data_IF_641002050667
#
_entry.id   IF_641002050667
#
_cell.length_a   1.000
_cell.length_b   1.000
_cell.length_c   1.000
_cell.angle_alpha   90.00
_cell.angle_beta   90.00
_cell.angle_gamma   90.00
#
_symmetry.space_group_name_H-M   'P 1'
#
loop_
_entity.id
_entity.type
_entity.pdbx_description
1 polymer ?
#
# COMPACT_ATOMS: atom_id res chain seq x y z
N UNK A 1 -2.37 28.77 -8.50
CA UNK A 1 -3.75 27.81 -9.13
C UNK A 1 -4.10 26.51 -8.66
N UNK A 2 -5.29 26.45 -8.92
CA UNK A 2 -6.03 25.04 -8.63
C UNK A 2 -5.03 23.83 -9.00
N UNK A 3 -4.78 22.58 -7.87
CA UNK A 3 -3.59 21.78 -8.18
C UNK A 3 -4.63 20.79 -9.46
N UNK A 4 -4.22 19.93 -10.47
CA UNK A 4 -4.34 19.40 -11.09
C UNK A 4 -5.54 18.28 -10.59
N UNK A 5 -6.76 17.46 -10.79
CA UNK A 5 -7.23 16.41 -10.37
C UNK A 5 -6.59 15.30 -10.81
N UNK A 6 -6.25 14.44 -10.45
CA UNK A 6 -5.41 13.43 -10.39
C UNK A 6 -6.26 12.29 -10.84
N UNK A 7 -7.30 12.09 -11.12
CA UNK A 7 -8.16 11.28 -11.56
C UNK A 7 -8.84 12.20 -13.29
N UNK A 8 -8.33 13.13 -13.93
CA UNK A 8 -8.26 13.61 -15.41
C UNK A 8 -8.03 12.41 -16.23
N UNK A 9 -6.82 11.72 -15.84
CA UNK A 9 -6.00 10.79 -16.36
C UNK A 9 -6.76 8.88 -16.59
N UNK A 10 -6.61 8.40 -17.11
CA UNK A 10 -6.91 6.80 -17.31
C UNK A 10 -5.99 6.27 -16.24
N UNK A 11 -6.30 5.54 -15.12
CA UNK A 11 -5.16 4.27 -14.18
C UNK A 11 -4.10 3.94 -15.20
N UNK A 12 -4.22 3.17 -16.41
CA UNK A 12 -3.27 2.86 -16.67
C UNK A 12 -2.61 3.50 -17.97
N UNK A 13 -1.30 4.25 -17.85
CA UNK A 13 -1.01 4.91 -19.29
C UNK A 13 0.50 4.76 -19.17
N UNK A 14 1.05 5.06 -20.87
CA UNK A 14 2.58 5.14 -21.19
C UNK A 14 3.14 5.96 -20.90
N UNK A 15 4.36 6.07 -20.40
CA UNK A 15 5.15 7.17 -19.96
C UNK A 15 5.17 8.46 -20.41
N UNK A 16 5.17 8.29 -22.16
CA UNK A 16 5.08 9.53 -22.83
C UNK A 16 3.65 10.38 -22.57
N UNK A 17 2.39 9.59 -22.32
CA UNK A 17 1.43 10.25 -21.66
C UNK A 17 1.28 10.51 -20.50
N UNK A 18 1.58 9.63 -19.38
CA UNK A 18 1.58 10.00 -18.08
C UNK A 18 2.68 11.15 -17.61
N UNK A 19 3.89 10.90 -17.84
CA UNK A 19 5.16 11.71 -17.05
C UNK A 19 5.04 13.43 -17.35
N UNK A 20 4.34 14.17 -18.32
CA UNK A 20 4.05 15.95 -18.14
C UNK A 20 3.28 16.04 -17.69
N UNK A 21 2.13 14.81 -17.14
CA UNK A 21 1.00 15.21 -16.58
C UNK A 21 1.77 15.30 -14.80
N UNK A 22 2.52 13.86 -14.95
CA UNK A 22 3.21 13.36 -13.33
C UNK A 22 3.65 15.31 -13.14
N UNK A 23 4.89 15.51 -13.64
CA UNK A 23 5.70 16.41 -13.38
C UNK A 23 5.11 17.62 -13.25
N UNK A 24 3.72 18.16 -14.38
CA UNK A 24 3.49 19.11 -13.67
C UNK A 24 3.00 18.97 -12.29
N UNK A 25 1.82 18.32 -12.10
CA UNK A 25 0.87 18.11 -10.92
C UNK A 25 1.83 17.42 -9.81
N UNK A 26 3.05 17.60 -9.84
CA UNK A 26 4.13 17.16 -8.96
C UNK A 26 4.96 18.67 -8.64
N UNK A 27 5.21 19.13 -9.47
CA UNK A 27 6.19 20.45 -9.06
C UNK A 27 4.77 21.59 -8.66
N UNK A 28 3.45 21.58 -8.90
CA UNK A 28 2.28 21.63 -8.73
C UNK A 28 2.65 21.98 -6.97
N UNK A 29 2.38 20.39 -6.72
CA UNK A 29 2.53 20.03 -5.22
C UNK A 29 3.87 20.30 -4.35
N UNK A 30 5.04 20.56 -4.85
CA UNK A 30 6.22 20.83 -4.24
C UNK A 30 5.88 22.45 -3.81
N UNK A 31 5.39 23.37 -4.89
CA UNK A 31 5.62 24.84 -4.52
C UNK A 31 4.04 25.05 -3.75
N UNK A 32 3.10 24.43 -3.72
CA UNK A 32 1.99 24.09 -2.76
C UNK A 32 2.35 23.79 -1.27
N UNK A 33 3.15 22.63 -1.16
CA UNK A 33 3.77 23.07 0.32
C UNK A 33 4.77 23.34 1.04
N UNK A 34 5.57 23.72 -0.46
CA UNK A 34 6.24 25.19 0.24
C UNK A 34 6.12 26.16 0.99
N UNK A 35 4.64 26.51 0.32
CA UNK A 35 4.13 27.94 0.53
C UNK A 35 3.33 27.38 2.18
N UNK A 36 2.45 26.20 2.32
CA UNK A 36 2.28 25.90 3.28
C UNK A 36 2.35 25.18 4.43
N UNK A 37 4.14 24.52 4.42
CA UNK A 37 4.75 23.91 5.41
C UNK A 37 6.18 24.99 5.72
N UNK A 38 6.25 25.51 6.25
CA UNK A 38 7.75 26.68 6.25
C UNK A 38 8.60 25.10 7.11
N UNK A 39 8.71 24.34 7.61
CA UNK A 39 9.72 22.96 7.69
C UNK A 39 9.78 22.13 6.46
N UNK A 40 8.91 22.29 5.54
CA UNK A 40 8.78 21.90 4.30
C UNK A 40 10.00 22.63 3.42
N UNK A 41 9.27 24.26 3.34
CA UNK A 41 10.27 24.53 2.68
C UNK A 41 11.87 24.61 3.00
N UNK A 42 11.63 24.74 4.07
CA UNK A 42 13.71 24.93 4.81
C UNK A 42 14.25 24.23 4.19
N UNK A 43 13.86 22.73 4.61
CA UNK A 43 14.46 21.44 4.01
C UNK A 43 14.63 21.27 2.31
N UNK A 44 14.20 21.49 1.83
CA UNK A 44 13.98 21.63 0.30
C UNK A 44 14.76 22.69 0.01
N UNK A 45 14.31 23.94 0.32
CA UNK A 45 15.75 25.14 -0.19
C UNK A 45 16.91 25.11 0.06
N UNK A 46 17.46 24.05 1.47
CA UNK A 46 19.12 24.04 1.47
C UNK A 46 19.13 22.67 0.91
N UNK A 47 18.27 21.46 0.55
CA UNK A 47 18.59 20.36 0.32
C UNK A 47 18.87 20.37 -1.63
N UNK A 48 17.86 21.39 -1.78
CA UNK A 48 17.95 20.78 -3.53
C UNK A 48 18.12 22.54 -4.09
N UNK A 49 17.93 23.65 -3.18
CA UNK A 49 18.50 24.64 -3.97
C UNK A 49 16.88 25.33 -4.60
N UNK A 50 16.90 26.01 -5.45
CA UNK A 50 15.71 26.97 -6.32
C UNK A 50 15.59 25.74 -7.01
N UNK A 51 13.81 25.36 -7.39
CA UNK A 51 13.26 24.62 -8.29
C UNK A 51 13.55 24.54 -9.50
N UNK A 52 14.04 24.26 -9.99
CA UNK A 52 15.02 24.34 -11.43
C UNK A 52 13.15 23.60 -12.23
N UNK A 53 12.45 23.70 -13.45
CA UNK A 53 11.55 23.21 -13.63
C UNK A 53 11.42 21.52 -14.02
N UNK A 54 11.13 20.49 -13.55
CA UNK A 54 11.51 19.38 -13.75
C UNK A 54 11.45 18.53 -15.08
N UNK A 55 12.48 17.96 -15.51
CA UNK A 55 12.12 17.55 -16.99
C UNK A 55 12.42 15.86 -16.59
N UNK A 56 12.04 15.26 -15.75
CA UNK A 56 12.19 13.85 -15.21
C UNK A 56 11.95 13.98 -13.76
N UNK A 57 11.49 13.03 -13.42
CA UNK A 57 10.69 12.39 -11.85
C UNK A 57 12.40 12.63 -10.87
N UNK A 58 13.09 11.94 -11.58
CA UNK A 58 14.78 12.29 -10.84
C UNK A 58 15.06 13.64 -10.15
N UNK A 59 14.69 14.89 -10.76
CA UNK A 59 14.85 15.91 -10.61
C UNK A 59 13.80 16.46 -9.61
N UNK A 60 12.92 16.61 -9.02
CA UNK A 60 11.96 16.25 -7.87
C UNK A 60 12.56 16.34 -6.59
N UNK A 61 12.29 17.21 -5.95
CA UNK A 61 12.86 17.15 -5.01
C UNK A 61 12.19 15.93 -3.87
N UNK A 62 12.49 15.62 -2.64
CA UNK A 62 12.08 14.41 -1.88
C UNK A 62 12.37 14.10 -0.20
N UNK A 63 11.41 13.94 0.46
CA UNK A 63 11.47 14.06 1.76
C UNK A 63 11.96 12.10 1.72
N UNK A 64 12.82 12.14 2.71
CA UNK A 64 12.94 10.58 3.67
C UNK A 64 11.30 10.30 4.43
N UNK A 65 10.80 9.25 4.37
CA UNK A 65 10.06 9.03 4.87
C UNK A 65 9.83 9.04 6.42
N UNK A 66 11.08 8.78 7.14
CA UNK A 66 11.36 8.90 8.58
C UNK A 66 10.93 10.10 9.34
N UNK A 67 11.22 11.11 8.32
CA UNK A 67 10.60 12.47 8.75
C UNK A 67 9.54 12.75 9.53
N UNK A 68 8.63 12.00 8.69
CA UNK A 68 7.07 11.93 9.35
C UNK A 68 6.66 11.13 10.92
N UNK A 69 7.83 10.29 10.98
CA UNK A 69 8.05 9.96 12.42
C UNK A 69 8.54 11.37 13.98
N UNK A 70 9.21 12.03 13.31
CA UNK A 70 10.22 13.05 14.00
C UNK A 70 9.62 14.47 14.19
N UNK A 71 8.89 14.60 12.57
CA UNK A 71 8.15 16.38 12.59
C UNK A 71 6.95 16.13 12.61
N UNK A 72 5.64 17.26 12.79
CA UNK A 72 4.58 17.66 12.26
C UNK A 72 4.40 17.95 10.77
N UNK A 73 4.50 17.39 9.82
CA UNK A 73 4.63 17.64 8.67
C UNK A 73 3.08 17.89 8.21
N UNK A 74 2.82 19.27 8.19
CA UNK A 74 1.53 19.53 7.25
C UNK A 74 1.61 20.82 6.62
N UNK A 75 0.76 21.24 5.17
CA UNK A 75 0.77 22.27 4.68
C UNK A 75 -0.97 22.66 4.67
N UNK A 76 -1.22 22.51 5.39
CA UNK A 76 -2.71 23.29 5.47
C UNK A 76 -2.78 23.93 7.14
N UNK A 77 -3.62 24.35 7.70
CA UNK A 77 -3.92 25.20 8.84
C UNK A 77 -4.68 23.57 9.82
N UNK A 78 -4.15 23.84 11.04
CA UNK A 78 -4.68 22.69 11.83
C UNK A 78 -6.01 22.48 12.00
N UNK A 79 -7.10 23.58 12.31
CA UNK A 79 -8.66 23.59 12.23
C UNK A 79 -9.06 22.60 10.79
N UNK A 80 -8.07 23.21 9.48
CA UNK A 80 -8.93 22.02 9.09
C UNK A 80 -8.40 20.39 8.58
N UNK A 81 -7.96 19.73 9.64
CA UNK A 81 -7.43 18.69 9.89
C UNK A 81 -8.36 17.86 10.43
N UNK A 82 -8.90 16.89 9.36
CA UNK A 82 -10.56 16.13 9.73
C UNK A 82 -10.12 14.72 10.44
N UNK A 83 -8.84 14.23 9.69
CA UNK A 83 -8.35 13.26 10.02
C UNK A 83 -6.35 12.89 10.36
N UNK A 84 -6.34 12.11 11.41
CA UNK A 84 -4.91 12.13 11.55
C UNK A 84 -4.95 10.15 11.93
N UNK A 85 -3.75 9.96 10.89
CA UNK A 85 -3.33 8.73 10.61
C UNK A 85 -2.02 8.38 11.39
N UNK A 86 -1.64 7.03 11.91
CA UNK A 86 -0.35 6.66 12.57
C UNK A 86 0.13 5.64 11.80
N UNK A 87 1.52 5.59 11.96
CA UNK A 87 2.02 4.34 11.11
C UNK A 87 2.27 2.99 12.21
N UNK A 88 2.26 2.09 12.24
CA UNK A 88 2.15 1.10 12.82
C UNK A 88 3.50 1.31 13.92
N UNK A 89 3.53 1.26 14.97
CA UNK A 89 4.25 1.39 15.91
C UNK A 89 4.46 0.66 17.27
N UNK A 90 5.30 -0.21 18.01
CA UNK A 90 5.07 -0.40 19.38
C UNK A 90 5.25 0.30 20.17
N UNK A 91 4.94 0.24 21.50
CA UNK A 91 4.61 0.50 22.41
C UNK A 91 6.50 1.50 22.40
N UNK A 92 6.08 2.63 22.79
CA UNK A 92 7.30 3.74 23.45
C UNK A 92 8.22 4.08 21.92
N UNK A 93 7.89 3.81 20.67
CA UNK A 93 8.47 4.69 19.88
C UNK A 93 7.58 5.53 18.71
N UNK A 94 8.79 6.50 17.88
CA UNK A 94 7.66 7.39 17.22
C UNK A 94 7.31 6.90 16.06
N UNK A 95 6.21 7.07 16.08
CA UNK A 95 4.93 7.31 14.83
C UNK A 95 4.89 8.17 13.32
N UNK A 96 4.68 7.98 12.64
CA UNK A 96 4.85 8.83 11.28
C UNK A 96 3.02 9.20 11.68
N UNK A 97 3.06 10.56 11.89
CA UNK A 97 1.68 11.04 12.38
C UNK A 97 1.32 12.11 10.62
N UNK A 98 0.43 11.25 10.04
CA UNK A 98 -0.08 11.97 8.56
C UNK A 98 -1.85 12.64 8.87
N UNK A 99 -1.52 14.11 8.71
CA UNK A 99 -2.43 14.71 8.93
C UNK A 99 -2.99 14.83 7.62
N UNK A 100 -4.97 14.64 7.60
CA UNK A 100 -5.87 14.56 6.17
C UNK A 100 -6.71 15.65 6.85
N UNK A 101 -6.66 16.62 5.77
CA UNK A 101 -7.81 17.36 5.35
C UNK A 101 -9.33 16.84 4.38
N UNK A 102 -10.27 17.68 4.55
CA UNK A 102 -11.52 16.85 3.41
C UNK A 102 -11.03 16.32 2.54
N UNK A 103 -10.22 17.34 1.61
CA UNK A 103 -10.37 17.53 0.22
C UNK A 103 -8.89 16.33 -0.13
N UNK A 104 -7.98 15.66 0.98
CA UNK A 104 -7.19 14.77 0.70
C UNK A 104 -7.47 13.63 0.85
N UNK A 105 -8.63 13.46 1.96
CA UNK A 105 -8.99 12.33 2.45
C UNK A 105 -10.24 11.62 1.25
N UNK A 106 -10.82 12.31 0.73
CA UNK A 106 -11.40 11.93 -0.35
C UNK A 106 -10.74 11.75 -1.75
N UNK A 107 -9.21 12.31 -1.84
CA UNK A 107 -8.93 11.90 -2.76
C UNK A 107 -8.43 10.43 -2.79
N UNK A 108 -7.89 10.17 -1.59
CA UNK A 108 -7.40 9.26 -1.18
C UNK A 108 -8.14 7.78 -0.92
N UNK A 109 -9.66 7.97 -0.77
CA UNK A 109 -10.55 7.00 -1.11
C UNK A 109 -10.94 6.78 -2.29
N UNK A 110 -11.52 7.80 -3.33
CA UNK A 110 -11.26 7.54 -5.29
C UNK A 110 -10.62 7.49 -5.55
N UNK A 111 -9.24 7.32 -5.05
CA UNK A 111 -7.84 6.69 -5.86
C UNK A 111 -7.74 5.22 -5.40
N UNK A 112 -8.13 4.84 -4.29
CA UNK A 112 -8.13 3.31 -3.71
C UNK A 112 -9.36 2.61 -4.72
N UNK A 113 -10.36 3.41 -4.39
CA UNK A 113 -11.49 2.73 -5.34
C UNK A 113 -11.52 2.65 -7.12
N UNK A 114 -10.81 3.35 -7.75
CA UNK A 114 -10.16 2.90 -9.06
C UNK A 114 -9.55 2.32 -9.07
N UNK A 115 -8.18 2.22 -8.36
CA UNK A 115 -6.85 1.32 -8.86
C UNK A 115 -7.95 -0.66 -8.19
N UNK A 116 -8.77 -0.45 -6.74
CA UNK A 116 -9.20 -1.33 -6.78
C UNK A 116 -9.84 -2.24 -7.86
N UNK A 117 -11.21 -1.01 -8.51
CA UNK A 117 -11.56 -1.52 -9.53
C UNK A 117 -11.20 -2.29 -10.83
N UNK A 118 -9.97 -1.89 -11.60
CA UNK A 118 -9.39 -2.52 -11.95
C UNK A 118 -8.99 -4.09 -11.99
N UNK A 119 -8.13 -4.46 -10.88
CA UNK A 119 -8.20 -5.71 -10.15
C UNK A 119 -8.98 -6.67 -9.90
N UNK A 120 -9.93 -6.07 -9.05
CA UNK A 120 -11.43 -7.12 -8.28
C UNK A 120 -12.75 -6.79 -9.34
N UNK A 121 -12.70 -6.04 -10.01
CA UNK A 121 -14.18 -5.40 -10.76
C UNK A 121 -14.88 -5.04 -9.97
N UNK A 122 -15.62 -4.45 -10.34
CA UNK A 122 -17.33 -3.63 -10.06
C UNK A 122 -18.14 -4.05 -8.81
N UNK A 123 -17.72 -5.50 -8.96
CA UNK A 123 -19.02 -6.16 -8.73
C UNK A 123 -18.52 -6.76 -7.03
N UNK A 124 -19.54 -6.10 -6.16
CA UNK A 124 -19.04 -6.33 -4.62
C UNK A 124 -19.10 -8.18 -4.47
N UNK A 125 -18.02 -8.37 -3.67
CA UNK A 125 -18.41 -9.87 -3.86
C UNK A 125 -18.72 -10.04 -1.93
N UNK A 126 -19.34 -11.17 -1.68
CA UNK A 126 -19.07 -11.83 -0.26
C UNK A 126 -17.63 -11.75 0.50
N UNK A 127 -16.88 -11.20 1.41
CA UNK A 127 -15.69 -10.61 2.29
C UNK A 127 -15.68 -11.63 3.57
N UNK A 128 -14.23 -12.59 2.91
CA UNK A 128 -13.72 -12.56 4.23
C UNK A 128 -12.69 -12.14 4.65
N UNK A 129 -12.36 -11.49 6.01
CA UNK A 129 -11.39 -10.97 6.34
C UNK A 129 -10.65 -11.82 7.19
N UNK A 130 -9.42 -11.86 6.51
CA UNK A 130 -8.31 -12.63 7.55
C UNK A 130 -7.36 -11.78 8.65
N UNK A 131 -8.29 -11.21 9.46
CA UNK A 131 -8.30 -10.49 10.49
C UNK A 131 -9.54 -10.84 12.03
N UNK A 132 -8.82 -10.10 13.38
CA UNK A 132 -10.27 -9.96 13.97
C UNK A 132 -10.49 -8.55 13.97
N UNK A 133 -12.20 -8.67 14.23
CA UNK A 133 -12.91 -7.43 14.53
C UNK A 133 -12.30 -6.38 15.53
N UNK A 134 -11.86 -6.61 16.43
CA UNK A 134 -11.26 -5.50 17.93
C UNK A 134 -10.99 -4.50 17.61
N UNK A 135 -10.72 -4.27 16.45
CA UNK A 135 -10.12 -2.95 16.13
C UNK A 135 -11.43 -2.03 15.53
N UNK A 136 -12.84 -2.34 15.26
CA UNK A 136 -14.01 -1.55 15.12
C UNK A 136 -14.42 -1.35 16.60
N UNK A 137 -13.95 -1.40 18.00
CA UNK A 137 -14.20 -1.25 18.97
C UNK A 137 -13.92 0.05 19.41
N UNK A 138 -12.38 0.36 18.77
CA UNK A 138 -11.56 1.33 18.95
C UNK A 138 -11.63 2.20 18.30
N UNK A 139 -12.40 3.13 18.00
CA UNK A 139 -12.07 3.95 16.53
C UNK A 139 -10.72 5.08 16.66
N UNK A 140 -10.21 5.42 18.05
CA UNK A 140 -9.63 6.49 18.10
C UNK A 140 -8.38 5.66 18.25
N UNK A 141 -7.75 4.43 17.89
CA UNK A 141 -6.64 3.98 17.70
C UNK A 141 -6.40 2.99 16.44
N UNK A 142 -7.16 3.95 15.19
CA UNK A 142 -7.19 3.76 13.83
C UNK A 142 -5.35 3.55 13.33
N UNK A 143 -5.06 2.59 13.50
CA UNK A 143 -3.69 2.43 13.05
C UNK A 143 -3.76 1.75 11.49
N UNK A 144 -2.32 1.67 10.84
CA UNK A 144 -2.28 1.25 9.47
C UNK A 144 -3.19 0.12 9.26
N UNK A 145 -3.02 -1.16 10.08
CA UNK A 145 -3.78 -2.16 9.33
C UNK A 145 -5.39 -1.84 9.67
N UNK A 146 -5.45 -1.46 10.85
CA UNK A 146 -7.19 -0.93 10.75
C UNK A 146 -7.53 -0.24 9.51
N UNK A 147 -7.23 0.56 8.82
CA UNK A 147 -6.97 1.82 7.61
C UNK A 147 -6.92 0.68 6.40
N UNK A 148 -6.11 -0.21 6.30
CA UNK A 148 -6.41 -1.06 5.32
C UNK A 148 -7.06 -1.91 5.23
N UNK A 149 -7.44 -2.61 6.73
CA UNK A 149 -8.94 -3.44 6.75
C UNK A 149 -10.07 -2.63 6.08
N UNK A 150 -10.10 -1.37 6.79
CA UNK A 150 -11.40 -0.43 6.12
C UNK A 150 -11.70 0.20 4.87
N UNK A 151 -10.27 0.15 4.05
CA UNK A 151 -10.49 0.57 3.02
C UNK A 151 -10.51 -0.60 1.85
N UNK A 152 -9.98 -1.98 2.12
CA UNK A 152 -10.19 -2.87 1.23
C UNK A 152 -11.45 -3.50 1.40
N UNK A 153 -12.30 -3.15 2.74
CA UNK A 153 -13.72 -3.66 2.86
C UNK A 153 -14.82 -2.49 2.33
N UNK A 154 -14.09 -1.53 1.80
CA UNK A 154 -15.07 -1.41 0.63
C UNK A 154 -15.40 -2.14 -0.62
N UNK A 155 -14.33 -2.66 -1.12
CA UNK A 155 -14.79 -3.80 -1.95
C UNK A 155 -15.30 -5.13 -2.03
N UNK A 156 -15.78 -4.95 -0.68
CA UNK A 156 -16.93 -6.40 -0.25
C UNK A 156 -18.13 -6.44 0.10
N UNK A 157 -18.91 -7.25 0.38
CA UNK A 157 -20.02 -7.02 1.08
C UNK A 157 -20.28 -8.34 2.22
N UNK A 158 -21.09 -8.05 3.22
CA UNK A 158 -21.20 -9.42 3.68
C UNK A 158 -20.23 -9.39 4.75
N UNK A 159 -19.75 -8.86 5.35
CA UNK A 159 -17.78 -8.91 5.60
C UNK A 159 -17.83 -9.98 7.06
N UNK A 160 -16.86 -11.23 6.94
CA UNK A 160 -16.62 -11.92 7.41
C UNK A 160 -15.23 -11.99 8.45
N UNK A 161 -15.61 -11.66 9.21
CA UNK A 161 -13.84 -11.62 10.60
C UNK A 161 -13.26 -13.16 10.88
N UNK A 162 -12.33 -13.94 10.01
CA UNK A 162 -12.15 -15.13 9.85
C UNK A 162 -11.25 -15.24 11.52
N UNK A 163 -10.95 -14.41 11.58
CA UNK A 163 -10.38 -14.89 13.30
C UNK A 163 -10.64 -14.14 14.29
N UNK A 164 -10.70 -15.01 15.66
CA UNK A 164 -11.13 -14.36 16.94
C UNK A 164 -10.19 -13.29 17.88
N UNK A 165 -9.98 -13.36 18.77
CA UNK A 165 -9.52 -12.37 19.73
C UNK A 165 -8.26 -12.86 19.86
N UNK A 166 -8.00 -14.18 19.80
CA UNK A 166 -6.90 -14.92 20.19
C UNK A 166 -5.69 -15.39 18.94
N UNK A 167 -6.11 -14.90 17.61
CA UNK A 167 -6.05 -14.74 15.90
C UNK A 167 -6.53 -16.20 15.69
N UNK A 168 -7.34 -17.29 16.13
CA UNK A 168 -7.38 -18.69 15.86
C UNK A 168 -8.36 -18.32 15.14
N UNK A 169 -8.48 -19.32 13.59
CA UNK A 169 -10.03 -19.40 12.79
C UNK A 169 -11.04 -20.29 13.36
N UNK A 170 -11.90 -19.57 13.30
CA UNK A 170 -13.25 -20.56 13.53
C UNK A 170 -13.48 -21.09 12.06
N UNK A 171 -13.31 -22.25 11.70
CA UNK A 171 -13.19 -22.97 10.39
C UNK A 171 -14.72 -23.25 10.25
N UNK A 172 -15.43 -23.68 11.46
CA UNK A 172 -16.74 -24.35 11.13
C UNK A 172 -17.94 -22.95 11.01
N UNK A 173 -17.50 -21.67 11.30
CA UNK A 173 -18.31 -20.81 11.18
C UNK A 173 -17.99 -19.89 9.66
N UNK A 174 -16.82 -19.83 9.31
CA UNK A 174 -16.40 -20.08 7.52
C UNK A 174 -16.82 -20.99 6.82
N UNK A 175 -17.30 -21.90 7.07
CA UNK A 175 -18.07 -22.92 6.15
C UNK A 175 -19.86 -22.48 6.37
N UNK A 176 -19.65 -22.03 7.32
CA UNK A 176 -21.65 -21.83 7.10
C UNK A 176 -21.56 -20.47 6.43
N UNK A 177 -20.47 -19.33 6.68
CA UNK A 177 -20.40 -18.33 5.96
C UNK A 177 -20.66 -18.61 4.20
N UNK A 178 -19.65 -19.62 3.95
CA UNK A 178 -19.37 -19.74 2.90
C UNK A 178 -20.56 -20.77 2.09
N UNK A 179 -21.35 -21.29 2.93
CA UNK A 179 -22.43 -22.23 2.34
C UNK A 179 -23.70 -21.00 2.14
N UNK A 180 -23.50 -20.19 3.21
CA UNK A 180 -24.58 -19.22 2.57
C UNK A 180 -24.44 -18.12 1.49
N UNK A 181 -23.54 -18.10 1.26
CA UNK A 181 -23.16 -17.53 -0.42
C UNK A 181 -23.01 -18.18 -1.37
N UNK A 182 -22.96 -19.22 -1.50
CA UNK A 182 -22.43 -20.34 -2.26
C UNK A 182 -23.70 -20.17 -3.63
N UNK A 183 -23.37 -20.46 -4.57
CA UNK A 183 -21.85 -20.63 -5.27
C UNK A 183 -21.21 -19.27 -6.02
N UNK A 184 -21.53 -17.96 -5.21
CA UNK A 184 -20.73 -16.77 -5.60
C UNK A 184 -19.26 -16.81 -5.26
N UNK A 185 -18.01 -16.65 -5.99
CA UNK A 185 -16.93 -16.06 -5.82
C UNK A 185 -16.95 -15.14 -4.67
N UNK A 186 -15.52 -15.23 -3.38
CA UNK A 186 -15.17 -14.74 -2.56
C UNK A 186 -14.20 -13.47 -2.62
N UNK A 187 -14.49 -12.54 -2.13
CA UNK A 187 -12.99 -11.48 -1.92
C UNK A 187 -12.80 -11.66 -0.55
N UNK A 188 -11.49 -12.34 -0.57
CA UNK A 188 -10.44 -11.80 0.43
C UNK A 188 -9.54 -11.02 0.99
N UNK A 189 -9.25 -10.55 2.06
CA UNK A 189 -8.66 -9.73 2.57
C UNK A 189 -7.68 -10.24 3.81
N UNK A 190 -6.02 -10.01 3.51
CA UNK A 190 -5.43 -9.91 4.62
C UNK A 190 -4.12 -9.58 4.75
N UNK A 191 -3.15 -9.47 5.76
CA UNK A 191 -1.50 -9.15 5.61
C UNK A 191 -0.75 -10.05 5.70
N UNK A 192 -0.28 -10.30 4.43
CA UNK A 192 0.93 -11.31 4.06
C UNK A 192 1.11 -12.77 4.90
N UNK A 193 1.56 -11.85 6.62
CA UNK A 193 1.78 -12.82 7.45
C UNK A 193 0.98 -13.49 8.17
N UNK A 194 -0.18 -12.51 8.56
CA UNK A 194 -1.48 -13.05 9.29
C UNK A 194 -1.99 -14.42 8.45
N UNK A 195 -2.32 -14.12 6.41
CA UNK A 195 -2.64 -15.09 6.20
C UNK A 195 -1.90 -16.33 6.43
N UNK A 196 -0.90 -15.98 5.79
CA UNK A 196 0.57 -17.66 6.55
C UNK A 196 0.01 -17.95 7.00
N UNK A 197 0.29 -17.58 8.69
CA UNK A 197 0.82 -17.98 10.36
C UNK A 197 -0.86 -18.48 10.27
N UNK A 198 -1.69 -17.62 10.13
CA UNK A 198 -3.13 -18.04 10.91
C UNK A 198 -4.19 -18.53 9.90
N UNK A 199 -4.15 -18.31 8.66
CA UNK A 199 -4.61 -19.17 7.63
C UNK A 199 -4.49 -20.42 6.89
N UNK A 200 -3.13 -20.38 6.43
CA UNK A 200 -2.73 -21.73 5.17
C UNK A 200 -2.01 -22.50 6.82
N UNK A 201 -1.28 -21.93 7.57
CA UNK A 201 -0.45 -23.10 8.57
C UNK A 201 -1.59 -23.79 9.27
N UNK A 202 -2.58 -22.87 9.66
CA UNK A 202 -3.23 -23.06 10.91
C UNK A 202 -5.13 -24.48 9.99
N UNK A 203 -4.67 -24.02 8.84
CA UNK A 203 -5.81 -24.97 7.81
C UNK A 203 -4.79 -26.26 7.44
N UNK A 204 -3.45 -26.73 7.36
CA UNK A 204 -2.66 -27.64 7.13
C UNK A 204 -3.00 -28.42 8.52
N UNK A 205 -3.17 -27.51 10.06
CA UNK A 205 -2.93 -28.24 10.80
C UNK A 205 -4.06 -28.77 11.22
N UNK A 206 -5.13 -28.29 10.94
CA UNK A 206 -6.71 -28.60 11.61
C UNK A 206 -7.51 -29.63 10.44
N UNK A 207 -6.18 -30.25 9.19
CA UNK A 207 -6.63 -30.81 8.12
C UNK A 207 -7.61 -30.13 7.29
N UNK A 208 -8.22 -28.92 7.23
CA UNK A 208 -9.26 -28.20 6.64
C UNK A 208 -8.71 -28.69 5.12
N UNK A 209 -10.31 -29.32 4.44
CA UNK A 209 -9.86 -29.39 3.10
C UNK A 209 -11.26 -28.79 2.12
N UNK A 210 -11.66 -28.07 2.56
CA UNK A 210 -12.85 -27.07 1.79
C UNK A 210 -11.84 -26.16 0.73
N UNK A 211 -12.78 -25.35 -0.12
CA UNK A 211 -12.67 -25.01 -1.63
C UNK A 211 -13.24 -23.88 -1.84
N UNK A 212 -12.47 -22.66 -1.73
CA UNK A 212 -13.66 -21.85 -2.26
C UNK A 212 -14.07 -21.70 -3.98
N UNK A 213 -15.14 -21.32 -4.19
CA UNK A 213 -15.57 -21.32 -5.47
C UNK A 213 -14.73 -20.53 -6.80
N UNK A 214 -14.64 -21.17 -7.72
CA UNK A 214 -13.76 -20.03 -8.80
C UNK A 214 -13.89 -19.02 -8.56
N UNK A 215 -13.09 -18.16 -9.10
CA UNK A 215 -13.06 -16.50 -9.51
C UNK A 215 -12.70 -15.90 -7.86
N UNK A 216 -12.80 -16.61 -6.89
CA UNK A 216 -12.61 -16.11 -5.77
C UNK A 216 -11.14 -15.49 -5.90
N UNK A 217 -11.29 -14.38 -5.20
CA UNK A 217 -9.93 -13.56 -5.46
C UNK A 217 -9.27 -13.05 -3.87
N UNK A 218 -8.15 -13.72 -3.89
CA UNK A 218 -6.85 -12.79 -2.60
C UNK A 218 -6.53 -11.55 -3.04
N UNK A 219 -6.38 -10.47 -1.78
CA UNK A 219 -5.91 -8.92 -1.61
C UNK A 219 -5.12 -9.54 -0.62
N UNK A 220 -3.75 -9.24 -0.60
CA UNK A 220 -2.80 -9.38 0.49
C UNK A 220 -1.80 -8.17 0.47
N UNK A 221 -0.93 -7.47 1.65
CA UNK A 221 -0.21 -6.86 1.32
C UNK A 221 0.75 -6.97 2.98
N UNK A 222 2.07 -6.37 3.09
CA UNK A 222 2.73 -6.16 4.26
C UNK A 222 3.78 -6.80 4.13
N UNK A 223 4.60 -6.43 5.43
CA UNK A 223 6.06 -6.88 5.09
C UNK A 223 6.01 -8.42 4.97
N UNK A 224 7.16 -9.18 4.29
CA UNK A 224 7.42 -10.55 3.79
C UNK A 224 8.40 -10.80 5.26
N UNK A 225 8.96 -10.00 5.84
CA UNK A 225 9.82 -10.31 6.73
C UNK A 225 10.01 -11.68 7.70
N UNK A 226 9.51 -11.56 8.52
CA UNK A 226 9.14 -12.39 9.37
C UNK A 226 8.77 -14.25 8.53
N UNK A 227 8.19 -13.83 7.07
CA UNK A 227 8.59 -14.78 6.53
C UNK A 227 9.63 -15.40 4.94
N UNK A 228 10.51 -14.20 5.71
CA UNK A 228 11.89 -14.37 4.62
C UNK A 228 12.65 -15.11 5.47
N UNK A 229 12.89 -14.99 6.60
CA UNK A 229 13.60 -15.88 7.44
C UNK A 229 13.30 -17.35 7.08
N UNK A 230 11.90 -17.79 6.94
CA UNK A 230 11.43 -18.73 6.39
C UNK A 230 12.21 -19.54 4.85
N UNK A 231 12.37 -18.75 4.63
CA UNK A 231 12.43 -18.82 2.98
C UNK A 231 11.21 -18.75 2.03
N UNK A 232 10.11 -17.96 2.11
CA UNK A 232 8.29 -18.38 1.61
C UNK A 232 8.96 -17.12 0.96
N UNK A 233 8.56 -17.42 -0.71
CA UNK A 233 8.47 -16.23 -1.41
C UNK A 233 6.76 -15.81 -1.71
N UNK A 234 7.06 -14.96 -2.59
CA UNK A 234 5.52 -14.74 -3.02
C UNK A 234 4.94 -15.54 -4.03
N UNK A 235 5.38 -16.53 -4.55
CA UNK A 235 5.27 -17.58 -5.65
C UNK A 235 4.90 -18.76 -4.49
N UNK A 236 5.76 -19.27 -3.58
CA UNK A 236 5.20 -19.94 -2.63
C UNK A 236 3.71 -19.90 -2.00
N UNK A 237 3.59 -18.38 -1.37
CA UNK A 237 2.53 -18.36 -0.58
C UNK A 237 1.50 -18.10 -1.68
N UNK A 238 1.28 -17.93 -3.17
CA UNK A 238 -0.02 -17.79 -4.21
C UNK A 238 -0.12 -19.48 -4.40
N UNK A 239 1.12 -20.47 -4.44
CA UNK A 239 0.99 -21.89 -4.47
C UNK A 239 0.00 -22.11 -3.66
N UNK A 240 0.55 -21.93 -2.07
CA UNK A 240 -0.33 -22.54 -1.21
C UNK A 240 -1.54 -22.11 -0.65
N UNK A 241 -1.90 -20.81 -1.53
CA UNK A 241 -3.28 -20.14 -1.22
C UNK A 241 -3.94 -21.40 -2.29
N UNK A 242 -3.80 -21.31 -4.05
CA UNK A 242 -4.21 -21.96 -4.91
C UNK A 242 -4.22 -23.63 -4.46
N UNK A 243 -3.35 -24.15 -4.02
CA UNK A 243 -3.18 -25.81 -3.70
C UNK A 243 -3.97 -25.99 -2.56
N UNK A 244 -4.41 -25.45 -1.25
CA UNK A 244 -4.99 -25.68 -0.14
C UNK A 244 -6.52 -25.18 -0.64
N UNK A 245 -7.05 -23.58 -1.12
CA UNK A 245 -7.56 -23.33 -0.82
C UNK A 245 -8.63 -23.03 -1.84
N UNK A 246 -8.08 -23.37 -3.59
CA UNK A 246 -8.49 -23.01 -4.70
C UNK A 246 -8.44 -21.65 -5.47
N UNK A 247 -7.78 -20.83 -4.23
CA UNK A 247 -7.75 -19.49 -4.68
C UNK A 247 -6.31 -19.40 -5.48
N UNK A 248 -6.53 -19.23 -7.09
CA UNK A 248 -5.28 -18.96 -7.92
C UNK A 248 -5.63 -17.81 -8.45
N UNK A 249 -6.17 -16.75 -8.08
CA UNK A 249 -6.23 -15.55 -8.05
C UNK A 249 -6.12 -14.40 -6.98
N UNK A 250 -4.58 -14.22 -6.81
CA UNK A 250 -4.31 -13.54 -5.56
C UNK A 250 -3.15 -12.18 -6.14
N UNK A 251 -3.44 -10.96 -5.35
CA UNK A 251 -2.42 -9.74 -5.58
C UNK A 251 -2.12 -9.46 -4.50
N UNK A 252 -0.50 -8.93 -4.52
CA UNK A 252 -0.31 -8.27 -3.42
C UNK A 252 -0.17 -7.26 -4.00
N UNK A 253 -0.37 -6.09 -2.70
CA UNK A 253 0.17 -4.93 -2.89
C UNK A 253 1.14 -3.80 -2.01
N UNK A 254 1.60 -2.80 -2.65
CA UNK A 254 2.97 -2.05 -1.89
C UNK A 254 1.64 -0.71 -1.74
N UNK A 255 1.85 -0.20 -0.43
CA UNK A 255 1.68 0.82 -0.39
C UNK A 255 2.06 1.42 1.48
N UNK A 256 1.68 2.36 1.74
CA UNK A 256 2.11 3.16 2.82
C UNK A 256 1.23 4.35 3.31
N UNK A 257 1.68 4.16 4.64
CA UNK A 257 0.22 5.28 5.58
C UNK A 257 1.01 6.91 4.91
N UNK A 258 2.42 7.03 4.43
CA UNK A 258 2.89 8.25 4.61
C UNK A 258 2.31 8.81 3.08
N UNK A 259 1.71 7.96 2.44
CA UNK A 259 1.39 8.15 0.90
C UNK A 259 -0.09 7.13 0.40
N UNK A 260 -1.07 7.70 1.58
CA UNK A 260 -2.20 7.12 1.39
C UNK A 260 -3.18 6.82 0.26
N UNK A 261 -3.43 6.17 -0.36
CA UNK A 261 -4.76 6.19 -1.59
C UNK A 261 -3.82 5.45 -2.61
N UNK A 262 -2.23 5.75 -2.50
CA UNK A 262 -1.06 5.34 -3.72
C UNK A 262 -0.91 3.93 -2.99
N UNK A 263 -1.84 3.06 -3.94
CA UNK A 263 -1.78 1.77 -3.67
C UNK A 263 -1.14 1.04 -5.12
N UNK A 264 -0.04 0.38 -4.98
CA UNK A 264 0.48 -0.44 -6.05
C UNK A 264 0.57 -1.91 -5.92
N UNK A 265 -1.21 -2.32 -6.99
CA UNK A 265 -1.51 -4.06 -6.97
C UNK A 265 -0.20 -4.82 -7.71
N UNK A 266 -0.02 -5.93 -7.51
CA UNK A 266 0.23 -7.22 -8.21
C UNK A 266 -0.53 -7.40 -8.93
N UNK A 267 -0.21 -7.24 -10.20
CA UNK A 267 -1.03 -7.99 -11.29
C UNK A 267 -0.58 -9.71 -12.05
N UNK A 268 -1.03 -10.36 -12.51
CA UNK A 268 -1.38 -11.88 -12.99
C UNK A 268 0.06 -11.98 -12.99
N UNK A 269 1.26 -11.62 -14.10
CA UNK A 269 2.59 -11.71 -14.08
C UNK A 269 3.44 -11.62 -12.79
N UNK A 270 3.17 -10.89 -11.75
CA UNK A 270 3.52 -11.05 -10.65
C UNK A 270 4.55 -9.38 -10.33
N UNK A 271 4.15 -8.62 -10.77
CA UNK A 271 4.89 -7.42 -10.94
C UNK A 271 3.36 -6.18 -10.38
N UNK A 272 4.43 -5.28 -9.53
CA UNK A 272 3.55 -3.73 -8.79
C UNK A 272 3.79 -3.42 -10.24
N UNK A 273 2.35 -2.53 -9.94
CA UNK A 273 2.01 -1.15 -11.37
C UNK A 273 1.68 -0.47 -10.45
N UNK A 274 2.70 1.09 -11.50
CA UNK A 274 1.92 2.24 -10.70
C UNK A 274 0.65 2.71 -11.27
N UNK A 275 0.00 3.25 -10.68
CA UNK A 275 -1.48 3.87 -11.15
C UNK A 275 -1.43 5.64 -11.97
N UNK A 276 -1.71 5.89 -12.81
CA UNK A 276 -1.42 7.03 -13.67
C UNK A 276 -1.06 8.71 -12.94
N UNK A 277 -1.78 8.38 -11.45
CA UNK A 277 -1.39 9.35 -10.69
C UNK A 277 -0.51 9.38 -9.82
N UNK A 278 0.39 8.47 -9.91
CA UNK A 278 1.60 7.80 -9.05
C UNK A 278 2.70 7.51 -9.80
N UNK A 279 4.10 7.12 -9.62
CA UNK A 279 4.95 6.59 -9.87
C UNK A 279 5.83 6.56 -8.93
N UNK A 280 6.92 5.54 -9.50
CA UNK A 280 8.20 4.95 -8.54
C UNK A 280 9.73 5.04 -9.17
N UNK A 281 10.59 5.59 -8.77
CA UNK A 281 11.93 5.55 -8.78
C UNK A 281 13.01 5.03 -8.07
N UNK A 282 13.76 4.44 -8.54
CA UNK A 282 14.96 3.66 -7.75
C UNK A 282 16.02 3.98 -7.73
N UNK A 283 16.83 4.58 -6.42
CA UNK A 283 18.01 5.06 -6.29
C UNK A 283 19.05 4.75 -5.45
N UNK A 284 19.94 5.02 -5.70
CA UNK A 284 21.07 4.22 -5.26
C UNK A 284 21.32 4.59 -3.67
N UNK A 285 21.62 3.30 -2.92
CA UNK A 285 21.18 3.72 -1.18
C UNK A 285 22.23 4.21 -0.67
N UNK A 286 23.78 4.86 -1.26
CA UNK A 286 24.43 5.57 -0.96
C UNK A 286 24.89 6.90 -1.62
N UNK A 287 24.86 6.78 -3.04
CA UNK A 287 24.67 8.14 -3.59
C UNK A 287 23.65 8.70 -3.80
N UNK A 288 22.18 8.09 -3.77
CA UNK A 288 20.39 9.06 -3.63
C UNK A 288 21.06 9.14 -5.28
N UNK A 289 21.78 8.75 -6.24
CA UNK A 289 21.43 9.30 -7.75
C UNK A 289 20.60 8.12 -8.20
N UNK A 290 19.56 8.72 -9.53
CA UNK A 290 18.50 7.32 -10.07
C UNK A 290 19.58 6.24 -10.63
N UNK A 291 18.70 5.10 -10.35
CA UNK A 291 19.66 3.82 -10.99
C UNK A 291 18.47 3.87 -12.25
N UNK A 292 19.16 3.06 -13.31
CA UNK A 292 18.68 2.43 -14.73
C UNK A 292 17.87 1.46 -14.21
N UNK A 293 16.94 1.21 -15.01
CA UNK A 293 15.89 -0.17 -14.82
C UNK A 293 16.82 -1.53 -14.95
N UNK A 294 16.14 -2.61 -13.85
CA UNK A 294 17.04 -3.49 -13.87
C UNK A 294 18.21 -3.61 -12.28
N UNK A 295 18.36 -2.54 -11.92
CA UNK A 295 18.87 -2.55 -10.57
C UNK A 295 18.55 -1.98 -9.50
N UNK A 296 18.75 -3.34 -8.30
CA UNK A 296 17.54 -2.95 -7.19
C UNK A 296 18.26 -1.21 -6.63
N UNK A 297 17.66 -0.83 -5.76
CA UNK A 297 17.73 0.36 -5.34
C UNK A 297 16.51 0.90 -3.87
N UNK A 298 16.84 1.68 -3.10
CA UNK A 298 15.92 2.23 -2.61
C UNK A 298 14.63 3.00 -3.55
N UNK A 299 13.40 2.71 -2.95
CA UNK A 299 12.31 3.00 -3.87
C UNK A 299 11.79 4.74 -3.57
N UNK A 300 12.11 5.18 -4.20
CA UNK A 300 11.28 6.66 -4.30
C UNK A 300 9.84 6.81 -4.90
N UNK A 301 8.61 6.84 -3.73
CA UNK A 301 7.39 6.98 -4.54
C UNK A 301 7.09 8.18 -4.72
N UNK A 302 5.98 8.61 -5.72
CA UNK A 302 5.32 9.69 -6.35
C UNK A 302 4.01 9.99 -6.17
N UNK A 303 3.00 10.77 -5.67
CA UNK A 303 1.84 10.84 -6.24
C UNK A 303 1.27 12.01 -5.57
N UNK A 304 -0.11 12.69 -6.81
CA UNK A 304 -0.63 13.75 -6.89
C UNK A 304 -1.15 13.62 -5.58
N UNK A 305 -1.93 12.37 -4.74
CA UNK A 305 -2.87 12.63 -4.04
C UNK A 305 -2.73 13.29 -2.64
N UNK A 306 -1.38 13.61 -1.82
CA UNK A 306 -0.94 14.34 -1.00
C UNK A 306 -1.35 15.81 -0.90
N UNK A 307 -2.18 16.49 -0.68
CA UNK A 307 -1.72 17.92 -0.47
C UNK A 307 -2.29 18.45 0.46
N UNK A 308 -2.27 17.98 2.18
CA UNK A 308 -2.84 18.48 3.44
C UNK A 308 -1.42 18.32 3.96
N UNK A 309 -0.23 17.24 3.16
CA UNK A 309 0.88 17.25 3.65
C UNK A 309 2.01 17.10 3.07
N UNK A 310 3.22 17.30 2.94
CA UNK A 310 4.29 17.04 1.59
C UNK A 310 4.51 15.45 1.50
N UNK A 311 4.06 14.80 1.09
CA UNK A 311 3.85 13.13 1.31
C UNK A 311 4.03 12.99 -0.90
N UNK A 312 4.43 13.79 -1.37
CA UNK A 312 3.82 13.81 -3.24
C UNK A 312 5.24 12.65 -3.45
N UNK A 313 6.15 13.09 -3.04
CA UNK A 313 7.73 12.82 -3.36
C UNK A 313 8.46 12.18 -2.05
N UNK A 314 8.42 10.59 -1.56
CA UNK A 314 9.15 10.23 -0.44
C UNK A 314 10.34 9.30 -0.64
N UNK A 315 11.17 9.37 -0.80
CA UNK A 315 12.05 8.44 -0.09
C UNK A 315 11.84 7.33 0.85
N UNK A 316 11.60 6.34 0.35
CA UNK A 316 11.26 5.26 1.38
C UNK A 316 12.77 4.28 2.03
N UNK A 317 12.58 3.66 2.69
CA UNK A 317 13.64 2.44 3.48
C UNK A 317 13.65 1.20 2.48
N UNK A 318 12.43 0.97 2.11
CA UNK A 318 12.14 -0.07 1.24
C UNK A 318 13.14 -0.16 -0.13
N UNK A 319 13.44 -1.66 -0.38
CA UNK A 319 14.17 -1.48 -1.63
C UNK A 319 13.27 -2.32 -2.69
N UNK A 320 13.50 -2.39 -3.73
CA UNK A 320 12.69 -2.93 -5.20
C UNK A 320 13.91 -2.43 -6.39
N UNK A 321 12.98 -3.19 -7.57
CA UNK A 321 14.09 -2.80 -9.01
C UNK A 321 12.84 -2.65 -9.76
N UNK A 322 12.66 -1.89 -10.77
CA UNK A 322 11.89 -1.13 -11.76
C UNK A 322 12.44 -2.91 -13.04
N UNK A 323 11.93 -3.79 -13.33
CA UNK A 323 11.89 -4.34 -14.94
C UNK A 323 11.39 -3.80 -16.07
N UNK A 324 11.08 -3.28 -15.87
CA UNK A 324 10.46 -2.66 -17.45
C UNK A 324 9.41 -1.37 -17.31
N UNK A 325 9.18 -0.56 -18.37
CA UNK A 325 7.85 0.07 -18.52
C UNK A 325 7.36 0.14 -19.56
N UNK A 326 5.74 0.26 -19.80
CA UNK A 326 5.35 -0.04 -20.89
C UNK A 326 5.05 -1.57 -21.86
N UNK A 327 5.92 -2.57 -21.14
CA UNK A 327 6.28 -3.96 -21.79
C UNK A 327 5.77 -4.85 -20.96
N UNK A 328 4.80 -4.45 -20.13
CA UNK A 328 4.25 -6.02 -19.30
C UNK A 328 2.98 -6.60 -19.99
N UNK A 329 3.40 -8.27 -20.09
CA UNK A 329 2.42 -9.15 -20.65
C UNK A 329 0.90 -8.72 -19.78
N UNK A 330 0.78 -8.56 -18.82
CA UNK A 330 -0.62 -8.25 -18.41
C UNK A 330 -1.08 -7.31 -18.85
N UNK A 331 -0.56 -6.65 -20.03
CA UNK A 331 -1.20 -5.38 -20.70
C UNK A 331 -1.30 -3.84 -20.26
N UNK A 332 -0.89 -4.13 -18.81
CA UNK A 332 -0.82 -2.62 -18.20
C UNK A 332 0.11 -1.88 -18.61
N UNK A 333 0.18 -0.40 -19.06
CA UNK A 333 1.17 0.35 -19.15
C UNK A 333 2.24 0.94 -17.97
N UNK A 334 2.93 1.59 -17.78
CA UNK A 334 4.08 1.99 -17.17
C UNK A 334 4.81 1.55 -16.25
N UNK A 335 5.44 1.80 -15.31
CA UNK A 335 6.54 1.12 -14.82
C UNK A 335 6.11 -0.67 -13.86
N UNK A 336 6.34 -1.26 -14.24
CA UNK A 336 6.33 -2.88 -13.12
C UNK A 336 7.64 -3.07 -12.58
N UNK A 337 7.55 -3.50 -11.07
CA UNK A 337 8.38 -3.52 -10.39
C UNK A 337 8.10 -4.45 -8.97
N UNK A 338 9.14 -4.77 -8.12
CA UNK A 338 9.24 -4.97 -7.50
C UNK A 338 10.10 -5.10 -6.19
N UNK A 339 9.30 -5.39 -4.93
CA UNK A 339 9.76 -4.76 -3.46
C UNK A 339 10.44 -5.73 -3.02
N UNK A 340 11.74 -5.78 -2.81
CA UNK A 340 12.57 -7.10 -2.21
C UNK A 340 13.24 -7.34 -0.55
N UNK A 341 12.47 -5.96 -0.10
CA UNK A 341 12.80 -5.56 1.74
C UNK A 341 13.02 -4.16 1.84
N UNK A 342 13.48 -4.45 3.16
CA UNK A 342 14.28 -2.98 3.72
C UNK A 342 15.62 -2.97 4.11
N UNK A 343 15.91 -1.84 3.70
CA UNK A 343 17.33 -1.75 3.92
C UNK A 343 17.54 -2.26 5.30
N UNK A 344 18.79 -2.67 5.46
CA UNK A 344 19.79 -3.37 6.63
C UNK A 344 20.19 -2.27 7.44
N UNK A 345 19.50 -2.70 9.26
CA UNK A 345 19.79 -1.55 9.94
C UNK A 345 18.81 -0.18 9.81
N UNK A 346 17.59 -0.21 9.27
CA UNK A 346 16.11 0.45 9.44
C UNK A 346 15.60 -0.67 10.66
N UNK A 347 14.53 0.04 11.65
CA UNK A 347 13.52 -0.74 12.16
C UNK A 347 12.82 -1.44 11.55
N UNK A 348 12.89 -3.03 11.67
CA UNK A 348 12.28 -3.73 11.33
C UNK A 348 10.60 -3.75 11.70
N UNK A 349 9.58 -2.99 10.37
CA UNK A 349 8.25 -3.66 11.14
C UNK A 349 7.35 -3.08 9.57
N UNK A 350 6.18 -4.04 10.05
CA UNK A 350 5.37 -4.15 8.69
C UNK A 350 3.79 -3.70 9.74
N UNK A 351 2.81 -3.34 8.69
CA UNK A 351 1.27 -3.08 9.54
C UNK A 351 0.73 -4.31 10.22
N UNK A 352 1.40 -5.45 9.80
CA UNK A 352 0.81 -6.59 10.76
C UNK A 352 1.44 -6.70 11.74
N UNK A 353 2.52 -5.98 12.51
CA UNK A 353 3.38 -6.07 13.59
C UNK A 353 2.67 -5.45 15.00
N UNK A 354 1.45 -4.87 15.04
CA UNK A 354 0.47 -4.70 15.98
C UNK A 354 0.42 -4.95 17.05
N UNK A 355 0.51 -6.53 16.74
CA UNK A 355 0.62 -7.51 18.36
C UNK A 355 1.81 -7.83 18.50
N UNK A 356 2.53 -7.98 19.61
CA UNK A 356 3.67 -8.86 20.21
C UNK A 356 2.66 -10.68 20.50
N UNK A 357 2.78 -11.43 19.93
CA UNK A 357 2.80 -12.67 20.16
C UNK A 357 3.66 -12.97 20.82
N UNK A 358 3.56 -13.77 22.43
CA UNK A 358 4.62 -14.35 22.97
C UNK A 358 5.22 -15.47 21.77
N UNK A 359 6.43 -15.61 22.35
CA UNK A 359 6.84 -16.43 21.25
C UNK A 359 7.36 -17.84 22.98
N UNK A 360 6.31 -18.64 22.17
CA UNK A 360 6.53 -19.65 23.44
C UNK A 360 7.77 -20.55 22.80
#
# INVERSE_FOLDING_TARGET
MPLLDPFELPPSLTRPEKLPFLLAGLADLTEHHRRGSEIYRRMIDVIFGEAAVPEDLADLPWLPVRLFKRMDLASVPRESIVKTLASSGTTGQAVSRIYLDAETAALQSKALSRIGMEFLGRKRLPMVIIDNSAFLRDRASLNARAAGILGFSTFGRDHFYALDENLQVDWSSLELYMAKHAPSPFLLFGFTFIVWQQFIESARSAGVTFRFPAESVLVHGGGWKRLADRQINNNEFKAAMAERFGIARSHNYYGMVEQIGSVFFECEDGYLHAPGFADVLMRNPITLEPLQIGHEGLIQVFSLLPRSYPGHSLLTEDLGTIHGEDDCRCGRSGKRFTVSGRLKNVEIRGCSDTRAVPLQ
#
